data_IF_111339583733
#
_entry.id   IF_111339583733
#
_cell.length_a   1.000
_cell.length_b   1.000
_cell.length_c   1.000
_cell.angle_alpha   90.00
_cell.angle_beta   90.00
_cell.angle_gamma   90.00
#
_symmetry.space_group_name_H-M   'P 1'
#
loop_
_entity.id
_entity.type
_entity.pdbx_description
1 polymer ?
#
# COMPACT_ATOMS: atom_id res chain seq x y z
N UNK A 1 -10.55 13.69 2.72
CA UNK A 1 -10.09 12.40 2.00
C UNK A 1 -10.98 10.87 2.15
N UNK A 2 -11.24 10.56 1.13
CA UNK A 2 -11.92 9.61 0.64
C UNK A 2 -11.73 8.27 1.27
N UNK A 3 -12.79 7.42 1.36
CA UNK A 3 -12.93 6.31 2.68
C UNK A 3 -12.10 5.09 1.52
N UNK A 4 -12.25 5.66 0.36
CA UNK A 4 -10.72 4.14 -0.69
C UNK A 4 -9.43 4.52 -0.53
N UNK A 5 -9.40 5.86 -0.41
CA UNK A 5 -7.75 6.10 -0.31
C UNK A 5 -7.65 5.80 1.64
N UNK A 6 -8.17 6.33 2.65
CA UNK A 6 -8.24 5.62 3.72
C UNK A 6 -7.67 4.47 3.83
N UNK A 7 -8.72 3.54 3.73
CA UNK A 7 -8.61 2.19 3.57
C UNK A 7 -7.12 1.36 2.57
N UNK A 8 -7.28 2.37 1.46
CA UNK A 8 -5.65 2.05 0.97
C UNK A 8 -4.31 2.37 1.50
N UNK A 9 -4.45 3.49 2.48
CA UNK A 9 -3.41 3.69 3.31
C UNK A 9 -3.17 2.62 5.09
N UNK A 10 -4.30 2.50 5.01
CA UNK A 10 -4.82 0.85 6.34
C UNK A 10 -3.45 -0.39 5.77
N UNK A 11 -4.20 -0.37 4.73
CA UNK A 11 -3.42 -1.62 3.81
C UNK A 11 -1.85 -1.36 3.69
N UNK A 12 -1.69 -0.40 3.40
CA UNK A 12 0.24 -0.41 2.82
C UNK A 12 0.69 -0.07 4.40
N UNK A 13 0.43 0.41 5.39
CA UNK A 13 0.51 0.44 6.35
C UNK A 13 0.46 -0.80 7.35
N UNK A 14 -0.32 -1.46 7.64
CA UNK A 14 -0.22 -2.96 7.46
C UNK A 14 0.66 -3.68 7.16
N UNK A 15 0.77 -3.79 5.59
CA UNK A 15 1.77 -4.56 4.95
C UNK A 15 3.33 -4.29 5.25
N UNK A 16 3.16 -2.96 5.54
CA UNK A 16 5.11 -2.36 6.11
C UNK A 16 5.30 -2.66 7.12
N UNK A 17 4.22 -2.53 8.10
CA UNK A 17 4.10 -3.34 9.75
C UNK A 17 4.57 -4.44 10.28
N UNK A 18 4.48 -5.57 9.06
CA UNK A 18 3.99 -7.02 9.11
C UNK A 18 5.52 -7.85 8.46
N UNK A 19 5.71 -6.72 7.21
CA UNK A 19 7.22 -7.13 7.05
C UNK A 19 8.35 -6.14 7.22
N UNK A 20 8.45 -5.61 8.31
CA UNK A 20 9.10 -4.76 8.96
C UNK A 20 10.52 -5.49 9.77
N UNK A 21 9.35 -6.49 10.65
CA UNK A 21 9.70 -7.54 11.69
C UNK A 21 10.63 -8.69 11.18
N UNK A 22 9.95 -8.87 9.74
CA UNK A 22 10.31 -10.19 8.69
C UNK A 22 11.75 -9.91 8.31
N UNK A 23 12.02 -8.54 7.53
CA UNK A 23 13.04 -8.02 6.93
C UNK A 23 14.63 -7.92 8.09
N UNK A 24 13.90 -7.85 9.01
CA UNK A 24 14.62 -7.38 9.94
C UNK A 24 15.91 -8.38 10.80
N UNK A 25 14.91 -9.68 10.98
CA UNK A 25 14.72 -10.55 11.94
C UNK A 25 15.29 -12.13 11.04
N UNK A 26 14.95 -12.14 10.06
CA UNK A 26 15.16 -12.98 9.01
C UNK A 26 16.11 -12.75 7.53
N UNK A 27 16.10 -11.69 7.18
CA UNK A 27 17.16 -10.95 5.86
C UNK A 27 15.91 -11.42 4.79
N UNK A 28 14.40 -11.46 5.18
CA UNK A 28 13.79 -11.97 4.05
C UNK A 28 13.54 -10.55 3.55
N UNK A 29 13.49 -11.10 1.52
CA UNK A 29 13.27 -9.88 0.97
C UNK A 29 11.64 -9.18 1.24
N UNK A 30 11.69 -7.97 0.64
CA UNK A 30 10.75 -7.13 0.91
C UNK A 30 9.61 -7.67 0.05
N UNK A 31 8.51 -7.67 0.51
CA UNK A 31 7.50 -8.19 -0.32
C UNK A 31 6.47 -6.63 -1.16
N UNK A 32 6.41 -7.31 -2.28
CA UNK A 32 5.55 -6.16 -2.97
C UNK A 32 4.44 -5.99 -2.53
N UNK A 33 4.20 -4.63 -2.85
CA UNK A 33 2.66 -3.54 -2.52
C UNK A 33 1.78 -4.58 -2.98
N UNK A 34 0.58 -4.05 -1.88
CA UNK A 34 -0.34 -5.46 -2.39
C UNK A 34 -1.60 -4.60 -3.10
N UNK A 35 -2.01 -5.57 -4.70
CA UNK A 35 -2.61 -4.70 -5.21
C UNK A 35 -3.57 -4.26 -4.66
N UNK A 36 -4.37 -4.30 -3.72
CA UNK A 36 -5.49 -3.91 -3.40
C UNK A 36 -5.28 -2.67 -3.16
N UNK A 37 -3.94 -1.91 -2.78
CA UNK A 37 -3.62 -0.77 -2.09
C UNK A 37 -3.74 0.54 -4.10
N UNK A 38 -3.33 -0.38 -4.77
CA UNK A 38 -2.77 0.19 -6.05
C UNK A 38 -4.61 0.45 -6.77
N UNK A 39 -5.31 -0.78 -7.11
CA UNK A 39 -7.03 -0.21 -7.25
C UNK A 39 -7.65 0.79 -6.10
N UNK A 40 -7.34 0.80 -5.18
CA UNK A 40 -8.35 1.75 -4.25
C UNK A 40 -7.66 3.00 -4.81
N UNK A 41 -6.14 3.24 -5.22
CA UNK A 41 -5.88 4.72 -5.25
C UNK A 41 -5.77 5.02 -6.49
N UNK A 42 -6.10 4.21 -7.67
CA UNK A 42 -6.76 4.65 -9.03
C UNK A 42 -7.66 4.96 -8.83
N UNK A 43 -9.22 4.93 -8.38
CA UNK A 43 -10.45 5.27 -8.26
C UNK A 43 -10.28 6.58 -7.97
N UNK A 44 -9.39 7.67 -7.28
CA UNK A 44 -9.19 8.81 -6.75
C UNK A 44 -8.08 9.29 -7.50
N UNK A 45 -7.92 8.87 -8.78
CA UNK A 45 -6.56 9.47 -9.57
C UNK A 45 -7.27 10.46 -10.45
N UNK A 46 -6.86 11.51 -9.86
CA UNK A 46 -6.85 12.56 -10.92
C UNK A 46 -5.93 12.71 -12.42
N UNK A 47 -6.40 12.51 -13.81
CA UNK A 47 -5.29 12.65 -14.61
C UNK A 47 -5.80 13.90 -15.62
N UNK A 48 -4.42 15.00 -14.90
CA UNK A 48 -4.39 15.80 -16.11
C UNK A 48 -4.26 15.27 -17.35
N UNK A 49 -5.15 15.43 -18.12
CA UNK A 49 -4.80 15.98 -19.84
C UNK A 49 -4.79 17.16 -20.12
N UNK A 50 -3.34 17.03 -21.19
CA UNK A 50 -3.04 18.28 -21.60
C UNK A 50 -3.80 18.49 -23.36
#
# INVERSE_FOLDING_TARGET
VPETTRQAIRLLVGHWYENREAISTSGAVPKEVPLGVQALLWLERVNVVG
#
